data_IF_615536727407
#
_entry.id   IF_615536727407
#
_cell.length_a   1.000
_cell.length_b   1.000
_cell.length_c   1.000
_cell.angle_alpha   90.00
_cell.angle_beta   90.00
_cell.angle_gamma   90.00
#
_symmetry.space_group_name_H-M   'P 1'
#
loop_
_entity.id
_entity.type
_entity.pdbx_description
1 polymer ?
#
# COMPACT_ATOMS: atom_id res chain seq x y z
N UNK A 1 -26.52 -7.44 1.00
CA UNK A 1 -25.79 -6.78 0.27
C UNK A 1 -25.71 -5.07 1.46
N UNK A 2 -24.50 -4.87 1.74
CA UNK A 2 -24.44 -3.53 2.83
C UNK A 2 -22.57 -3.01 1.76
N UNK A 3 -23.03 -1.26 1.67
CA UNK A 3 -22.14 -0.37 1.28
C UNK A 3 -21.72 0.61 2.35
N UNK A 4 -20.60 0.31 2.17
CA UNK A 4 -19.90 1.38 2.91
C UNK A 4 -18.70 2.27 2.54
N UNK A 5 -18.01 3.54 3.21
CA UNK A 5 -17.31 4.37 2.30
C UNK A 5 -16.64 5.11 3.36
N UNK A 6 -15.81 6.10 3.46
CA UNK A 6 -14.27 6.59 3.85
C UNK A 6 -13.80 7.57 2.52
N UNK A 7 -13.85 8.75 3.38
CA UNK A 7 -13.00 10.05 2.83
C UNK A 7 -11.76 9.41 2.20
N UNK A 8 -11.09 10.12 0.69
CA UNK A 8 -10.10 9.74 0.35
C UNK A 8 -9.19 11.31 -0.28
N UNK A 9 -8.01 11.01 -0.16
CA UNK A 9 -7.35 12.13 -1.17
C UNK A 9 -6.48 11.51 -2.37
N UNK A 10 -7.51 11.59 -3.34
CA UNK A 10 -7.14 10.95 -4.29
C UNK A 10 -5.66 11.52 -5.18
N UNK A 11 -5.09 12.72 -4.63
CA UNK A 11 -3.97 13.17 -4.82
C UNK A 11 -3.13 12.84 -3.50
N UNK A 12 -3.74 11.94 -3.12
CA UNK A 12 -2.47 10.87 -1.92
C UNK A 12 -2.41 9.49 -2.62
N UNK A 13 -1.61 9.39 -3.58
CA UNK A 13 -1.01 8.32 -4.12
C UNK A 13 -1.19 7.20 -3.06
N UNK A 14 -0.48 6.86 -1.72
CA UNK A 14 -0.60 6.57 -0.67
C UNK A 14 -1.92 5.81 -0.31
N UNK A 15 -3.01 6.91 -0.18
CA UNK A 15 -4.64 6.64 0.00
C UNK A 15 -5.09 5.91 -0.75
N UNK A 16 -4.79 6.27 -2.72
CA UNK A 16 -5.07 5.08 -3.26
C UNK A 16 -4.64 3.90 -3.43
N UNK A 17 -3.75 3.54 -3.19
CA UNK A 17 -2.82 2.21 -2.67
C UNK A 17 -3.41 1.79 -1.71
N UNK A 18 -3.99 2.44 -0.74
CA UNK A 18 -4.59 1.70 0.52
C UNK A 18 -5.86 1.59 0.42
N UNK A 19 -6.89 1.78 -0.04
CA UNK A 19 -8.01 2.31 -1.27
C UNK A 19 -8.01 0.27 -1.70
N UNK A 20 -7.48 0.10 -2.31
CA UNK A 20 -7.54 -1.22 -3.20
C UNK A 20 -6.62 -1.99 -1.93
N UNK A 21 -5.90 -1.76 -0.89
CA UNK A 21 -5.52 -2.73 0.34
C UNK A 21 -7.16 -2.96 1.19
N UNK A 22 -8.01 -2.17 1.39
CA UNK A 22 -9.33 -2.25 2.15
C UNK A 22 -10.08 -3.30 1.32
N UNK A 23 -10.03 -2.95 -0.23
CA UNK A 23 -10.66 -3.75 -1.10
C UNK A 23 -10.43 -5.45 -1.45
N UNK A 24 -8.48 -5.20 -0.85
CA UNK A 24 -8.53 -7.05 -0.63
C UNK A 24 -8.63 -7.32 0.70
N UNK A 25 -8.77 -6.82 1.58
CA UNK A 25 -8.73 -7.58 2.87
C UNK A 25 -10.27 -7.67 3.11
N UNK A 26 -11.56 -6.64 2.54
CA UNK A 26 -12.27 -6.73 2.67
C UNK A 26 -12.84 -8.70 1.58
N UNK A 27 -12.13 -9.11 0.76
CA UNK A 27 -12.52 -9.92 -0.06
C UNK A 27 -11.69 -10.93 0.88
N UNK A 28 -10.61 -11.03 1.51
CA UNK A 28 -10.18 -11.94 2.43
C UNK A 28 -11.00 -12.48 3.37
N UNK A 29 -11.51 -11.39 4.47
CA UNK A 29 -12.15 -11.38 5.73
C UNK A 29 -13.86 -11.33 5.35
N UNK A 30 -14.28 -10.78 4.47
CA UNK A 30 -15.65 -10.86 4.49
C UNK A 30 -16.36 -11.69 3.13
N UNK A 31 -15.90 -12.08 2.38
CA UNK A 31 -16.24 -12.54 0.79
C UNK A 31 -16.27 -11.42 -0.13
N UNK A 32 -16.64 -11.79 -1.10
CA UNK A 32 -16.33 -11.23 -2.21
C UNK A 32 -17.06 -9.50 -2.27
N UNK A 33 -15.99 -8.46 -3.12
CA UNK A 33 -16.17 -7.42 -2.42
C UNK A 33 -16.34 -6.98 -4.07
N UNK A 34 -16.67 -5.65 -3.77
CA UNK A 34 -17.22 -4.66 -5.06
C UNK A 34 -16.54 -3.26 -4.89
N UNK A 35 -15.64 -2.41 -5.13
CA UNK A 35 -15.50 -0.91 -5.11
C UNK A 35 -15.31 -0.37 -5.53
N UNK A 36 -15.56 1.01 -5.35
CA UNK A 36 -15.10 1.93 -6.87
C UNK A 36 -14.86 3.13 -5.99
N UNK A 37 -14.85 4.63 -6.14
CA UNK A 37 -14.02 5.46 -5.81
C UNK A 37 -15.19 6.71 -6.46
N UNK A 38 -15.71 7.49 -5.60
CA UNK A 38 -16.87 8.34 -5.57
C UNK A 38 -15.99 9.67 -5.65
N UNK A 39 -16.08 10.80 -6.64
CA UNK A 39 -15.74 12.05 -6.72
C UNK A 39 -16.72 13.14 -6.95
N UNK A 40 -18.13 12.22 -7.05
CA UNK A 40 -19.32 13.32 -7.50
C UNK A 40 -19.52 14.54 -6.81
N UNK A 41 -18.89 14.72 -5.63
CA UNK A 41 -18.22 15.68 -4.84
C UNK A 41 -17.03 16.00 -4.64
N UNK A 42 -16.90 17.89 -5.65
CA UNK A 42 -15.67 17.74 -6.07
C UNK A 42 -14.88 18.06 -4.70
N UNK A 43 -15.20 18.34 -3.40
CA UNK A 43 -14.77 18.66 -2.25
C UNK A 43 -14.33 17.63 -1.86
N UNK A 44 -14.88 16.12 -1.68
CA UNK A 44 -15.33 15.35 -0.69
C UNK A 44 -14.84 14.04 -1.82
N UNK A 45 -14.09 13.29 -2.33
CA UNK A 45 -13.72 12.31 -2.80
C UNK A 45 -13.69 10.97 -1.63
N UNK A 46 -14.19 9.68 -2.02
CA UNK A 46 -14.70 8.78 -1.15
C UNK A 46 -14.25 7.83 -2.01
N UNK A 47 -14.08 6.64 -1.19
CA UNK A 47 -13.73 5.19 -1.74
C UNK A 47 -14.95 4.43 -1.14
N UNK A 48 -15.73 3.24 -1.94
CA UNK A 48 -16.52 2.67 -1.97
C UNK A 48 -16.91 1.06 -2.13
N UNK A 49 -16.92 0.79 -0.65
CA UNK A 49 -16.77 -1.19 -0.86
C UNK A 49 -18.16 -1.38 -0.30
N UNK A 50 -18.39 -2.36 -1.12
CA UNK A 50 -19.78 -3.63 -1.49
C UNK A 50 -19.65 -4.97 -1.36
N UNK A 51 -20.14 -4.96 -0.11
CA UNK A 51 -20.09 -6.48 0.31
C UNK A 51 -21.84 -7.43 0.20
N UNK A 52 -21.76 -8.52 0.19
CA UNK A 52 -22.92 -9.52 0.35
C UNK A 52 -22.77 -9.90 1.81
N UNK A 53 -23.08 -9.24 2.62
CA UNK A 53 -22.53 -9.41 3.95
C UNK A 53 -23.46 -8.31 4.82
N UNK A 54 -23.40 -8.22 6.83
CA UNK A 54 -23.77 -7.29 7.29
C UNK A 54 -22.62 -6.81 7.60
N UNK A 55 -21.17 -7.69 7.59
CA UNK A 55 -20.36 -6.83 8.18
C UNK A 55 -19.79 -5.92 7.32
N UNK A 56 -19.23 -4.88 8.17
CA UNK A 56 -18.75 -3.56 7.77
C UNK A 56 -17.17 -3.84 7.48
N UNK A 57 -16.72 -3.37 6.29
CA UNK A 57 -15.49 -4.03 5.49
C UNK A 57 -14.04 -3.65 6.13
N UNK A 58 -14.35 -2.39 6.41
CA UNK A 58 -13.55 -1.75 6.95
C UNK A 58 -13.20 -1.91 8.37
N UNK A 59 -14.22 -1.79 9.15
CA UNK A 59 -14.32 -2.58 10.65
C UNK A 59 -13.47 -3.71 10.37
N UNK A 60 -13.86 -4.07 9.67
CA UNK A 60 -13.23 -6.10 9.87
C UNK A 60 -11.81 -6.36 9.60
N UNK A 61 -11.18 -5.15 8.52
CA UNK A 61 -9.76 -5.04 8.00
C UNK A 61 -9.51 -4.56 9.27
N UNK A 62 -9.78 -3.22 9.94
CA UNK A 62 -9.18 -2.56 10.50
C UNK A 62 -8.92 -3.31 12.10
N UNK A 63 -9.44 -4.17 12.78
CA UNK A 63 -9.89 -4.64 13.23
C UNK A 63 -8.66 -6.39 12.72
N UNK A 64 -8.98 -6.56 11.90
CA UNK A 64 -7.52 -7.95 11.36
C UNK A 64 -6.32 -7.07 11.87
N UNK A 65 -6.19 -5.80 11.17
CA UNK A 65 -4.54 -5.17 11.54
C UNK A 65 -3.83 -4.79 12.75
N UNK A 66 -5.30 -4.27 13.56
CA UNK A 66 -4.94 -3.92 15.08
C UNK A 66 -4.35 -5.60 15.93
N UNK A 67 -4.96 -7.02 15.43
CA UNK A 67 -4.12 -7.89 15.83
C UNK A 67 -3.32 -8.65 15.00
N UNK A 68 -2.79 -8.24 13.86
CA UNK A 68 -2.02 -8.99 13.08
C UNK A 68 -0.79 -9.33 13.41
N UNK A 69 0.10 -10.52 13.37
CA UNK A 69 1.29 -10.29 13.67
C UNK A 69 1.98 -10.31 12.16
N UNK A 70 3.13 -10.07 12.47
CA UNK A 70 3.88 -9.91 11.16
C UNK A 70 5.43 -11.18 11.25
N UNK A 71 5.31 -11.84 10.19
CA UNK A 71 6.31 -13.00 9.92
C UNK A 71 6.88 -12.87 8.98
N UNK A 72 8.17 -12.60 8.69
CA UNK A 72 8.88 -13.40 7.50
C UNK A 72 8.47 -13.98 6.12
N UNK A 73 8.87 -14.37 5.32
CA UNK A 73 8.42 -15.59 4.76
C UNK A 73 9.96 -16.43 3.72
N UNK A 74 10.16 -17.14 4.71
CA UNK A 74 11.12 -17.75 4.07
C UNK A 74 11.27 -19.15 3.28
N UNK A 75 11.80 -19.65 2.81
CA UNK A 75 12.26 -20.86 2.35
C UNK A 75 12.94 -21.64 3.08
N UNK A 76 12.58 -23.38 2.95
CA UNK A 76 13.38 -24.29 3.56
C UNK A 76 15.00 -24.75 3.10
N UNK A 77 15.55 -24.67 4.39
CA UNK A 77 17.23 -24.51 3.84
C UNK A 77 17.88 -23.56 3.72
N UNK A 78 16.93 -22.44 3.20
CA UNK A 78 17.98 -21.28 3.09
C UNK A 78 18.17 -20.51 4.45
N UNK A 79 19.22 -19.91 4.13
CA UNK A 79 20.47 -19.41 5.49
C UNK A 79 19.83 -18.04 5.60
N UNK A 80 18.67 -17.63 5.31
CA UNK A 80 17.48 -16.06 5.48
C UNK A 80 17.03 -16.00 6.88
N UNK A 81 17.10 -15.26 7.69
CA UNK A 81 16.46 -15.07 8.79
C UNK A 81 16.02 -13.56 9.14
N UNK A 82 14.98 -13.46 9.73
CA UNK A 82 14.76 -11.86 10.23
C UNK A 82 14.87 -11.67 12.18
N UNK A 83 15.15 -12.72 12.77
CA UNK A 83 15.52 -13.20 14.28
C UNK A 83 16.23 -12.27 14.78
N UNK A 84 17.02 -11.84 14.04
CA UNK A 84 18.35 -10.70 14.65
C UNK A 84 16.79 -9.21 15.21
N UNK A 85 15.83 -8.99 14.16
CA UNK A 85 15.44 -7.82 14.23
C UNK A 85 14.45 -8.14 15.03
N UNK A 86 13.78 -9.40 15.65
CA UNK A 86 12.47 -9.70 16.01
C UNK A 86 11.14 -9.63 15.35
N UNK A 87 11.29 -10.26 14.17
CA UNK A 87 10.40 -10.43 13.34
C UNK A 87 10.78 -12.37 12.95
N UNK A 88 9.72 -13.26 13.34
CA UNK A 88 10.11 -14.61 13.18
C UNK A 88 9.64 -15.09 11.86
N UNK A 89 10.78 -15.68 10.98
CA UNK A 89 10.61 -16.15 9.96
C UNK A 89 9.56 -17.76 9.67
N UNK A 90 8.60 -17.32 9.19
CA UNK A 90 7.76 -18.72 8.65
C UNK A 90 8.15 -19.67 7.60
N UNK A 91 8.33 -20.35 7.05
CA UNK A 91 8.69 -21.64 6.02
C UNK A 91 7.33 -21.95 5.15
N UNK A 92 7.77 -21.10 3.76
CA UNK A 92 6.76 -21.43 3.01
C UNK A 92 6.37 -22.85 2.61
N UNK A 93 5.15 -23.29 2.50
CA UNK A 93 4.39 -24.38 2.50
C UNK A 93 5.09 -25.38 1.64
N UNK A 94 5.56 -26.52 1.77
CA UNK A 94 6.09 -27.47 0.57
C UNK A 94 5.10 -27.34 -0.67
N UNK A 95 5.89 -27.18 -1.43
CA UNK A 95 5.15 -27.30 -3.09
C UNK A 95 4.68 -26.12 -3.93
N UNK A 96 4.67 -24.91 -2.88
CA UNK A 96 4.50 -23.65 -3.10
C UNK A 96 5.51 -22.68 -3.65
N UNK A 97 5.30 -22.47 -4.84
CA UNK A 97 6.03 -21.04 -5.75
C UNK A 97 6.48 -19.69 -4.59
N UNK A 98 7.78 -19.83 -4.53
CA UNK A 98 7.99 -18.49 -3.72
C UNK A 98 8.09 -17.11 -4.33
N UNK A 99 7.17 -16.40 -3.61
CA UNK A 99 6.69 -15.15 -4.56
C UNK A 99 7.75 -14.24 -5.12
N UNK A 100 8.43 -14.26 -4.76
CA UNK A 100 9.71 -13.53 -5.69
C UNK A 100 11.05 -14.24 -5.60
N UNK A 101 11.85 -13.76 -6.92
CA UNK A 101 13.56 -14.83 -6.54
C UNK A 101 13.84 -14.53 -5.27
N UNK A 102 14.58 -15.59 -5.20
CA UNK A 102 15.14 -15.88 -3.99
C UNK A 102 16.09 -14.61 -3.50
N UNK A 103 16.06 -13.65 -2.79
CA UNK A 103 16.88 -12.79 -1.68
C UNK A 103 18.09 -13.03 -1.59
N UNK A 104 19.60 -12.19 -1.86
CA UNK A 104 20.45 -12.28 -1.05
C UNK A 104 20.77 -11.99 0.17
N UNK A 105 19.56 -11.36 0.74
CA UNK A 105 19.62 -10.73 2.08
C UNK A 105 18.43 -11.06 2.48
N UNK A 106 17.64 -11.23 3.96
CA UNK A 106 16.98 -11.18 4.84
C UNK A 106 15.98 -10.13 4.65
N UNK A 107 16.93 -8.93 4.14
CA UNK A 107 15.68 -7.77 3.93
C UNK A 107 14.71 -7.64 3.14
N UNK A 108 14.90 -8.20 2.20
CA UNK A 108 13.69 -8.40 1.35
C UNK A 108 13.16 -9.54 1.07
N UNK A 109 12.70 -10.42 2.59
CA UNK A 109 12.05 -11.60 2.15
C UNK A 109 10.35 -10.65 1.95
N UNK A 110 9.71 -11.34 1.69
CA UNK A 110 8.42 -11.23 1.60
C UNK A 110 7.47 -11.23 3.07
N UNK A 111 6.74 -10.51 3.44
CA UNK A 111 6.04 -10.41 5.21
C UNK A 111 4.72 -11.17 4.73
N UNK A 112 4.54 -11.92 6.01
CA UNK A 112 2.89 -12.80 6.01
C UNK A 112 2.78 -11.82 7.71
N UNK A 113 1.30 -11.21 7.26
CA UNK A 113 0.20 -10.95 8.24
C UNK A 113 -0.72 -11.98 8.77
N UNK A 114 -0.56 -12.63 9.68
CA UNK A 114 -1.86 -13.09 10.69
C UNK A 114 -2.67 -12.66 11.75
N UNK A 115 -3.45 -13.19 11.63
CA UNK A 115 -4.63 -12.69 12.57
C UNK A 115 -6.10 -13.55 12.45
N UNK A 116 -6.54 -14.01 13.58
CA UNK A 116 -7.61 -14.67 13.68
C UNK A 116 -8.30 -15.89 12.72
N UNK A 117 -6.72 -16.74 12.29
CA UNK A 117 -6.99 -18.03 11.33
C UNK A 117 -6.93 -17.85 10.14
N UNK A 118 -6.49 -16.21 9.69
CA UNK A 118 -6.63 -15.91 8.32
C UNK A 118 -4.62 -15.45 8.00
N UNK A 119 -4.63 -15.58 6.85
CA UNK A 119 -2.74 -14.77 6.36
C UNK A 119 -3.20 -14.12 5.10
N UNK A 120 -2.64 -13.37 5.46
CA UNK A 120 -2.28 -12.21 4.17
C UNK A 120 -0.85 -11.86 3.74
N UNK A 121 -0.24 -12.35 2.47
CA UNK A 121 1.27 -12.32 1.87
C UNK A 121 1.53 -10.95 1.36
N UNK A 122 2.31 -10.27 1.87
CA UNK A 122 2.84 -9.08 1.24
C UNK A 122 4.61 -9.50 0.52
N UNK A 123 4.48 -9.11 -1.06
CA UNK A 123 5.81 -9.17 -1.47
C UNK A 123 5.95 -8.48 -2.52
N UNK A 124 5.13 -6.90 -2.65
CA UNK A 124 5.86 -6.15 -3.99
C UNK A 124 6.96 -5.27 -3.59
N UNK A 125 7.87 -5.37 -2.38
CA UNK A 125 8.69 -4.83 -2.64
C UNK A 125 10.27 -5.69 -3.01
N UNK A 126 9.46 -7.20 -2.99
CA UNK A 126 10.26 -8.20 -3.59
C UNK A 126 10.47 -8.13 -5.20
N UNK A 127 9.64 -7.75 -5.92
CA UNK A 127 9.31 -7.86 -7.32
C UNK A 127 10.67 -7.32 -8.18
N UNK A 128 10.60 -7.39 -9.41
CA UNK A 128 10.86 -6.73 -9.96
C UNK A 128 12.07 -7.88 -11.21
N UNK A 129 12.55 -7.33 -12.27
CA UNK A 129 13.46 -8.06 -12.92
C UNK A 129 14.79 -8.28 -12.58
N UNK A 130 15.06 -9.47 -12.15
CA UNK A 130 16.37 -9.71 -11.80
C UNK A 130 16.99 -10.86 -13.18
N UNK A 131 18.08 -10.57 -13.28
CA UNK A 131 18.60 -10.93 -14.65
C UNK A 131 18.67 -12.42 -14.51
N UNK A 132 18.80 -13.53 -15.77
CA UNK A 132 18.86 -14.90 -15.31
C UNK A 132 17.63 -15.76 -14.61
N UNK A 133 17.24 -15.12 -13.94
CA UNK A 133 15.92 -15.44 -13.53
C UNK A 133 14.52 -15.44 -13.84
N UNK A 134 13.40 -16.00 -14.18
CA UNK A 134 12.00 -16.13 -14.33
C UNK A 134 11.42 -14.94 -13.49
N UNK A 135 10.83 -13.99 -13.75
CA UNK A 135 10.21 -13.36 -12.67
C UNK A 135 9.20 -12.72 -13.51
N UNK A 136 8.09 -12.56 -12.36
CA UNK A 136 6.64 -11.81 -12.56
C UNK A 136 6.59 -10.43 -13.66
N UNK A 137 7.27 -9.98 -13.77
CA UNK A 137 7.95 -8.96 -14.70
C UNK A 137 7.25 -7.24 -13.59
N UNK A 138 6.77 -7.71 -12.63
CA UNK A 138 5.69 -6.83 -11.96
C UNK A 138 6.92 -5.51 -11.46
N UNK A 139 6.47 -4.49 -11.56
CA UNK A 139 7.51 -3.38 -11.37
C UNK A 139 7.27 -3.22 -9.68
N UNK A 140 8.82 -3.43 -8.60
CA UNK A 140 8.49 -3.50 -7.28
C UNK A 140 8.18 -1.87 -6.66
N UNK A 141 8.07 -0.96 -7.57
CA UNK A 141 7.54 0.29 -7.12
C UNK A 141 8.30 0.63 -5.65
N UNK A 142 9.80 0.30 -5.94
CA UNK A 142 10.48 0.85 -4.46
C UNK A 142 10.54 1.88 -3.94
N UNK A 143 9.70 2.30 -3.23
CA UNK A 143 9.92 3.21 -2.57
C UNK A 143 10.76 3.08 -1.29
N UNK A 144 10.70 2.02 -0.99
CA UNK A 144 12.32 1.85 0.52
C UNK A 144 13.38 0.88 0.42
N UNK A 145 14.55 1.69 0.50
CA UNK A 145 15.69 0.36 0.84
C UNK A 145 15.99 0.36 2.43
N UNK A 146 15.70 -1.11 2.54
CA UNK A 146 16.34 -1.40 4.33
C UNK A 146 17.23 -0.42 4.18
N UNK A 147 17.84 0.15 4.98
CA UNK A 147 19.32 0.88 5.34
C UNK A 147 19.76 -0.13 6.72
N UNK A 148 20.89 0.03 5.84
CA UNK A 148 21.79 -1.25 7.19
C UNK A 148 21.23 -2.43 6.82
N UNK A 149 20.05 -2.77 6.22
CA UNK A 149 19.77 -4.24 6.19
C UNK A 149 18.66 -4.58 6.70
N UNK A 150 17.75 -3.34 7.33
CA UNK A 150 16.69 -3.63 8.16
C UNK A 150 15.62 -4.37 6.99
N UNK A 151 14.64 -5.58 7.65
CA UNK A 151 13.74 -6.28 6.38
C UNK A 151 12.23 -5.28 6.39
N UNK A 152 11.53 -5.38 5.19
CA UNK A 152 10.91 -5.36 5.11
C UNK A 152 9.56 -5.53 6.37
N UNK A 153 9.59 -7.05 6.11
CA UNK A 153 8.66 -6.61 7.68
C UNK A 153 9.16 -6.18 8.71
N UNK A 154 10.26 -5.66 9.32
CA UNK A 154 10.54 -5.58 10.56
C UNK A 154 9.64 -3.87 10.41
N UNK A 155 9.79 -3.29 9.12
CA UNK A 155 9.15 -1.69 8.84
C UNK A 155 7.90 -1.96 9.02
N UNK A 156 7.31 -2.91 8.54
CA UNK A 156 5.63 -4.00 8.20
C UNK A 156 5.47 -3.44 10.01
N UNK A 157 5.84 -4.39 10.95
CA UNK A 157 5.54 -4.58 12.43
C UNK A 157 5.65 -3.21 13.22
N UNK A 158 6.93 -2.34 12.93
CA UNK A 158 6.88 -1.05 13.69
C UNK A 158 5.44 -0.18 13.38
N UNK A 159 5.04 -0.18 11.80
CA UNK A 159 4.28 0.76 11.86
C UNK A 159 2.73 -0.05 12.14
N UNK A 160 2.50 -0.73 11.88
CA UNK A 160 1.66 -1.51 12.69
C UNK A 160 1.58 -1.26 14.53
N UNK A 161 2.72 -1.29 15.09
CA UNK A 161 3.21 -1.46 16.13
C UNK A 161 2.64 -0.07 16.76
N UNK A 162 3.20 0.75 16.11
CA UNK A 162 2.82 2.56 16.57
C UNK A 162 1.68 3.02 16.54
N UNK A 163 0.53 2.37 15.72
CA UNK A 163 -0.82 2.91 15.43
C UNK A 163 -1.34 1.65 16.32
N UNK A 164 -1.45 0.48 16.67
CA UNK A 164 -1.68 -0.78 17.17
C UNK A 164 -3.52 -0.28 17.76
N UNK A 165 -3.42 0.34 19.47
CA UNK A 165 -4.29 0.85 19.72
C UNK A 165 -5.25 1.49 19.37
N UNK A 166 -5.00 2.46 18.05
CA UNK A 166 -5.70 3.45 17.66
C UNK A 166 -6.34 2.90 16.19
N UNK A 167 -5.75 2.02 15.72
CA UNK A 167 -6.41 1.47 14.48
C UNK A 167 -7.74 0.78 14.40
N UNK A 168 -7.98 0.37 15.15
CA UNK A 168 -9.70 -0.03 15.22
C UNK A 168 -10.77 0.77 15.49
N UNK A 169 -10.10 2.15 15.91
CA UNK A 169 -11.57 3.31 16.67
C UNK A 169 -11.06 4.46 15.64
N UNK A 170 -10.17 4.32 14.22
CA UNK A 170 -9.78 5.00 12.83
C UNK A 170 -10.46 4.80 11.86
N UNK A 171 -11.94 4.28 12.45
CA UNK A 171 -13.01 3.69 11.36
C UNK A 171 -13.34 4.95 10.73
N UNK A 172 -13.78 5.49 10.80
CA UNK A 172 -14.61 6.88 10.38
C UNK A 172 -13.16 7.28 9.28
N UNK A 173 -12.27 7.77 9.91
CA UNK A 173 -11.20 8.94 9.09
C UNK A 173 -9.87 7.49 9.05
N UNK A 174 -9.56 6.33 8.49
CA UNK A 174 -8.29 5.84 8.44
C UNK A 174 -7.40 6.09 8.23
N UNK A 175 -7.25 6.97 7.21
CA UNK A 175 -5.92 8.29 6.35
C UNK A 175 -5.80 9.41 7.42
N UNK A 176 -6.24 9.86 8.27
CA UNK A 176 -6.07 10.79 9.68
C UNK A 176 -5.19 10.37 10.72
N UNK A 177 -4.87 9.00 10.59
CA UNK A 177 -4.36 8.79 11.87
C UNK A 177 -2.65 9.09 11.98
N UNK A 178 -2.34 9.79 12.26
CA UNK A 178 -0.98 9.92 12.48
C UNK A 178 -0.28 9.98 14.03
N UNK A 179 1.05 9.30 13.52
CA UNK A 179 1.80 8.71 14.84
C UNK A 179 2.93 9.77 14.34
N UNK A 180 3.68 9.66 15.52
CA UNK A 180 5.53 10.03 15.36
C UNK A 180 6.20 8.30 15.12
N UNK A 181 6.95 8.91 14.12
CA UNK A 181 7.50 7.79 12.57
C UNK A 181 8.71 8.18 11.79
N UNK A 182 9.54 7.66 12.58
CA UNK A 182 10.77 8.02 12.27
C UNK A 182 11.16 7.26 11.14
N UNK A 183 10.78 6.03 10.45
CA UNK A 183 10.55 5.26 9.63
C UNK A 183 9.13 4.82 8.30
N UNK A 184 9.68 4.91 7.37
CA UNK A 184 8.44 4.52 6.50
C UNK A 184 8.50 4.06 5.56
N UNK A 185 7.59 3.30 4.32
CA UNK A 185 7.82 2.70 3.43
C UNK A 185 7.70 3.77 1.97
N UNK A 186 7.05 5.33 2.57
CA UNK A 186 7.59 6.38 1.59
C UNK A 186 6.23 6.47 0.91
N UNK A 187 4.91 5.87 1.10
CA UNK A 187 3.89 6.19 0.75
C UNK A 187 3.02 6.71 0.38
N UNK A 188 3.36 7.51 1.92
CA UNK A 188 2.23 8.71 2.22
C UNK A 188 3.57 10.20 2.05
N UNK A 189 2.94 11.09 0.88
CA UNK A 189 3.79 11.88 0.60
C UNK A 189 3.90 13.06 1.93
N UNK A 190 2.80 13.09 2.57
CA UNK A 190 2.58 14.24 3.68
C UNK A 190 3.64 14.27 4.92
N UNK A 191 4.33 12.82 5.13
CA UNK A 191 5.10 12.70 5.98
C UNK A 191 7.14 12.90 5.20
N UNK A 192 6.78 12.87 4.18
CA UNK A 192 8.14 12.96 3.52
C UNK A 192 8.47 13.96 2.65
N UNK A 193 9.91 14.08 2.85
CA UNK A 193 10.27 15.32 2.35
C UNK A 193 11.50 15.09 1.70
N UNK A 194 11.96 16.06 0.64
CA UNK A 194 14.09 16.39 0.24
C UNK A 194 14.21 17.34 0.26
N UNK A 195 15.34 17.08 1.36
CA UNK A 195 15.84 18.31 1.70
C UNK A 195 16.30 19.44 0.42
N UNK A 196 16.58 20.35 0.79
CA UNK A 196 16.49 21.77 -0.24
C UNK A 196 17.99 21.83 -0.23
N UNK A 197 18.59 20.75 1.07
CA UNK A 197 20.15 21.41 1.54
C UNK A 197 20.35 22.61 1.62
N UNK A 198 19.58 23.35 2.31
CA UNK A 198 19.98 24.96 2.62
C UNK A 198 19.33 24.68 4.38
N UNK A 199 20.08 24.95 4.94
CA UNK A 199 19.57 25.58 6.31
C UNK A 199 18.93 24.79 7.18
N UNK A 200 18.11 23.35 6.53
CA UNK A 200 17.49 22.54 7.76
C UNK A 200 17.97 21.32 7.11
N UNK A 201 18.17 20.46 8.19
CA UNK A 201 18.03 19.15 8.71
C UNK A 201 17.48 18.66 9.47
N UNK A 202 16.56 17.85 9.44
CA UNK A 202 15.64 16.87 10.31
C UNK A 202 17.15 16.43 11.63
N UNK A 203 17.85 15.83 10.83
CA UNK A 203 18.78 15.27 11.78
C UNK A 203 19.66 16.12 12.90
N UNK A 204 19.98 17.57 12.25
CA UNK A 204 20.22 18.33 13.54
C UNK A 204 19.51 19.16 14.16
N UNK A 205 17.88 18.65 14.67
CA UNK A 205 16.87 19.15 15.03
C UNK A 205 16.18 17.86 15.85
N UNK A 206 16.80 17.16 17.17
CA UNK A 206 16.32 16.27 17.75
C UNK A 206 14.93 16.53 18.13
N UNK A 207 14.67 17.74 18.65
CA UNK A 207 13.53 17.91 19.32
C UNK A 207 12.34 18.08 18.28
N UNK A 208 12.15 17.95 16.94
CA UNK A 208 11.84 17.37 15.78
C UNK A 208 11.54 16.02 15.45
N UNK A 209 10.05 15.75 15.80
CA UNK A 209 9.46 14.47 15.37
C UNK A 209 9.11 14.57 14.13
N UNK A 210 9.05 13.63 13.05
CA UNK A 210 8.16 13.37 11.76
C UNK A 210 7.16 12.73 11.68
N UNK A 211 5.79 13.53 11.69
CA UNK A 211 4.44 12.49 11.98
C UNK A 211 4.48 11.99 10.59
N UNK A 212 3.88 10.62 10.66
CA UNK A 212 3.49 9.60 9.93
C UNK A 212 2.57 9.07 9.78
N UNK A 213 1.62 8.35 8.62
CA UNK A 213 0.27 7.72 8.58
C UNK A 213 0.45 6.30 8.16
N UNK A 214 0.89 5.54 9.72
CA UNK A 214 1.32 4.60 9.34
C UNK A 214 0.32 3.34 8.90
N UNK A 215 -0.37 3.64 8.61
CA UNK A 215 -2.15 2.72 8.60
C UNK A 215 -2.21 2.91 6.84
N UNK A 216 -1.77 4.13 6.41
CA UNK A 216 -1.92 4.40 4.98
C UNK A 216 -0.28 3.25 4.17
N UNK A 217 0.64 2.99 5.02
CA UNK A 217 1.67 2.77 4.52
C UNK A 217 1.24 0.89 4.31
N UNK A 218 0.62 1.04 5.74
CA UNK A 218 0.24 -0.43 5.61
C UNK A 218 -0.81 -1.37 4.61
N UNK A 219 -1.92 -0.06 4.73
CA UNK A 219 -2.66 -0.79 3.66
C UNK A 219 -2.21 -0.35 2.23
N UNK A 220 -1.15 0.60 1.75
CA UNK A 220 -1.16 0.78 0.38
C UNK A 220 0.48 -0.56 0.11
N UNK A 221 0.84 -0.89 0.77
CA UNK A 221 1.04 -2.30 0.83
C UNK A 221 0.68 -3.47 0.45
N UNK A 222 -0.34 -3.54 1.44
CA UNK A 222 -1.75 -5.11 0.73
C UNK A 222 -2.09 -4.67 -0.96
N UNK A 223 -2.26 -3.06 -1.14
CA UNK A 223 -3.13 -2.98 -1.88
C UNK A 223 -2.07 -3.28 -3.38
N UNK A 224 -0.97 -2.73 -3.42
CA UNK A 224 0.56 -2.98 -4.41
C UNK A 224 0.93 -4.24 -4.02
N UNK A 225 0.19 -5.53 -3.02
CA UNK A 225 0.93 -6.78 -3.27
C UNK A 225 -0.30 -7.42 -4.89
N UNK A 226 -1.13 -6.84 -5.43
CA UNK A 226 -2.14 -7.29 -6.51
C UNK A 226 -1.89 -6.35 -7.23
N UNK A 227 -1.89 -5.01 -7.39
CA UNK A 227 -1.84 -4.00 -7.96
C UNK A 227 -0.39 -3.11 -8.07
N UNK A 228 -0.27 -2.40 -9.67
CA UNK A 228 0.47 -1.60 -9.93
C UNK A 228 0.15 -0.78 -10.74
N UNK A 229 0.71 0.80 -10.30
CA UNK A 229 0.80 1.60 -11.21
C UNK A 229 1.47 2.01 -12.48
N UNK A 230 1.28 2.16 -13.50
CA UNK A 230 1.25 2.30 -14.58
C UNK A 230 3.32 2.81 -14.35
N UNK A 231 4.47 2.67 -15.09
CA UNK A 231 5.35 3.16 -14.54
C UNK A 231 5.67 3.91 -16.03
N UNK A 232 6.31 4.92 -16.24
CA UNK A 232 6.72 5.85 -17.33
C UNK A 232 8.22 5.66 -17.10
N UNK A 233 8.52 5.80 -16.40
CA UNK A 233 9.68 5.50 -16.30
C UNK A 233 10.83 5.55 -14.45
N UNK A 234 11.87 5.70 -14.45
CA UNK A 234 11.98 4.86 -12.87
C UNK A 234 12.16 6.10 -11.82
N UNK A 235 11.70 7.56 -12.16
CA UNK A 235 11.22 8.31 -11.23
C UNK A 235 9.58 9.24 -11.59
N UNK A 236 8.98 8.50 -12.69
CA UNK A 236 7.48 8.67 -12.93
C UNK A 236 6.82 7.53 -12.79
N UNK A 237 5.36 7.68 -12.19
CA UNK A 237 4.57 6.70 -12.26
C UNK A 237 3.11 7.60 -12.54
N UNK A 238 2.60 6.64 -13.46
CA UNK A 238 0.89 7.23 -13.48
C UNK A 238 -0.01 6.44 -12.78
N UNK A 239 -0.85 6.78 -12.08
CA UNK A 239 -2.18 5.92 -11.43
C UNK A 239 -3.22 6.86 -11.90
N UNK A 240 -4.19 5.68 -11.84
CA UNK A 240 -5.50 5.77 -12.08
C UNK A 240 -6.73 5.39 -11.18
N UNK A 241 -7.58 5.77 -10.87
CA UNK A 241 -8.85 5.48 -10.42
C UNK A 241 -10.28 5.53 -11.58
N UNK A 242 -11.10 4.31 -11.24
CA UNK A 242 -11.90 4.23 -11.72
C UNK A 242 -13.24 4.43 -10.64
N UNK A 243 -14.42 5.09 -10.77
CA UNK A 243 -15.79 5.52 -10.06
C UNK A 243 -16.35 6.30 -11.08
N UNK A 244 -17.31 6.65 -9.74
CA UNK A 244 -18.79 7.69 -10.25
C UNK A 244 -17.94 9.42 -10.12
N UNK A 245 -18.47 9.44 -11.21
CA UNK A 245 -18.41 11.34 -11.63
C UNK A 245 -19.83 11.79 -11.92
N UNK A 246 -19.73 12.76 -11.24
CA UNK A 246 -20.80 13.71 -11.19
C UNK A 246 -22.02 13.58 -12.79
N UNK A 247 -20.95 14.03 -13.75
CA UNK A 247 -21.37 14.41 -15.37
C UNK A 247 -21.35 12.93 -15.76
N UNK A 248 -21.51 12.02 -15.25
CA UNK A 248 -21.48 10.57 -16.33
C UNK A 248 -22.72 9.83 -15.91
N UNK A 249 -24.00 10.65 -15.47
CA UNK A 249 -25.44 10.11 -15.53
C UNK A 249 -25.20 8.49 -14.67
N UNK A 250 -24.01 8.24 -14.21
CA UNK A 250 -24.42 6.28 -13.69
C UNK A 250 -24.44 6.62 -11.93
N UNK A 251 -24.95 5.50 -11.40
CA UNK A 251 -25.01 5.60 -9.66
C UNK A 251 -23.78 4.78 -9.66
N UNK A 252 -23.61 4.65 -8.21
CA UNK A 252 -22.36 4.06 -7.27
C UNK A 252 -22.21 2.37 -7.99
N UNK A 253 -23.66 2.17 -7.99
CA UNK A 253 -23.48 0.47 -8.16
C UNK A 253 -23.20 0.40 -9.59
N UNK A 254 -23.22 0.93 -10.90
CA UNK A 254 -22.91 0.62 -11.69
C UNK A 254 -21.89 0.74 -11.98
N UNK A 255 -20.85 1.14 -11.01
CA UNK A 255 -19.46 1.50 -11.17
C UNK A 255 -18.60 0.76 -10.09
N UNK A 256 -19.23 0.03 -9.55
CA UNK A 256 -18.87 -0.80 -8.61
C UNK A 256 -17.67 -2.40 -9.31
N UNK A 257 -16.73 -2.48 -8.95
CA UNK A 257 -15.94 -2.64 -9.83
C UNK A 257 -15.24 -4.10 -8.75
N UNK A 258 -15.67 -5.49 -9.26
CA UNK A 258 -14.83 -6.77 -8.81
C UNK A 258 -13.42 -6.60 -8.19
N UNK A 259 -12.60 -7.00 -7.38
CA UNK A 259 -11.48 -6.54 -7.09
C UNK A 259 -10.23 -6.92 -8.17
N UNK A 260 -10.47 -8.01 -8.78
CA UNK A 260 -9.21 -8.09 -10.05
C UNK A 260 -9.95 -7.10 -11.07
N UNK A 261 -10.67 -6.52 -11.28
CA UNK A 261 -11.06 -5.05 -12.18
C UNK A 261 -10.56 -3.69 -11.46
N UNK A 262 -10.36 -3.58 -10.21
CA UNK A 262 -10.25 -2.49 -9.82
C UNK A 262 -8.57 -2.47 -9.40
N UNK A 263 -7.95 -3.82 -9.39
CA UNK A 263 -6.59 -4.10 -9.54
C UNK A 263 -5.90 -3.48 -10.77
N UNK A 264 -6.74 -3.72 -11.69
CA UNK A 264 -6.24 -3.11 -13.64
C UNK A 264 -6.82 -2.07 -13.39
N UNK A 265 -7.18 -1.71 -12.40
CA UNK A 265 -7.65 0.55 -13.00
C UNK A 265 -6.29 0.85 -12.39
N UNK A 266 -5.39 0.40 -11.25
CA UNK A 266 -4.89 1.22 -10.76
C UNK A 266 -3.42 1.60 -11.92
N UNK A 267 -3.01 0.50 -13.23
CA UNK A 267 -2.30 0.74 -14.12
C UNK A 267 -2.46 0.72 -15.37
N UNK A 268 -3.88 1.07 -15.78
CA UNK A 268 -4.54 1.12 -17.18
C UNK A 268 -5.58 2.14 -17.41
N UNK A 269 -5.27 3.17 -18.06
CA UNK A 269 -6.60 3.82 -18.36
C UNK A 269 -7.61 3.10 -19.42
N UNK A 270 -7.54 2.01 -19.61
CA UNK A 270 -8.21 1.19 -20.89
C UNK A 270 -9.63 0.37 -20.23
N UNK A 271 -10.07 1.06 -18.99
CA UNK A 271 -11.73 0.60 -19.04
C UNK A 271 -12.35 1.44 -19.20
N UNK A 272 -14.01 0.82 -19.30
CA UNK A 272 -14.67 1.36 -20.26
C UNK A 272 -15.76 1.81 -19.24
N UNK A 273 -15.03 2.43 -17.69
CA UNK A 273 -15.26 2.96 -16.70
C UNK A 273 -14.72 4.89 -16.54
N UNK A 274 -15.56 5.49 -15.87
CA UNK A 274 -15.54 6.72 -15.88
C UNK A 274 -13.92 6.52 -14.91
N UNK A 275 -12.78 7.58 -15.13
CA UNK A 275 -11.55 7.23 -14.99
C UNK A 275 -10.86 8.81 -14.99
N UNK A 276 -10.17 9.00 -13.97
CA UNK A 276 -9.11 9.90 -13.61
C UNK A 276 -8.00 9.45 -13.91
N UNK A 277 -6.89 10.07 -13.80
CA UNK A 277 -5.81 9.70 -14.44
C UNK A 277 -4.85 10.93 -13.37
N UNK A 278 -3.55 10.02 -13.10
CA UNK A 278 -2.75 11.08 -11.38
C UNK A 278 -1.05 10.64 -12.19
N UNK A 279 -0.45 11.55 -12.58
CA UNK A 279 1.57 11.81 -12.69
C UNK A 279 1.71 11.70 -11.14
N UNK A 280 2.21 10.57 -11.00
CA UNK A 280 3.52 10.73 -9.17
C UNK A 280 4.76 10.69 -10.09
N UNK A 281 5.35 11.83 -9.39
CA UNK A 281 6.83 12.19 -9.90
C UNK A 281 7.70 12.23 -8.59
N UNK A 282 8.78 11.17 -8.64
CA UNK A 282 9.54 10.52 -7.50
C UNK A 282 10.87 11.03 -7.79
N UNK A 283 11.71 11.50 -6.26
CA UNK A 283 13.06 11.99 -6.38
C UNK A 283 13.35 11.10 -5.21
N UNK A 284 15.01 11.03 -5.25
CA UNK A 284 15.74 10.44 -4.17
C UNK A 284 16.04 11.32 -2.85
N UNK A 285 15.51 11.08 -1.50
CA UNK A 285 15.48 11.40 -0.27
C UNK A 285 16.89 11.31 0.05
N UNK A 286 17.70 11.40 -0.47
CA UNK A 286 19.30 10.65 0.17
C UNK A 286 19.70 10.26 -1.34
N UNK A 287 20.41 8.90 -0.89
CA UNK A 287 21.49 8.89 -2.10
C UNK A 287 20.64 8.24 -3.25
N UNK A 288 21.31 8.45 -4.35
CA UNK A 288 20.93 7.68 -5.44
C UNK A 288 20.52 6.03 -5.55
N UNK A 289 19.19 5.96 -6.24
CA UNK A 289 18.71 4.45 -5.87
C UNK A 289 18.81 3.82 -5.12
N UNK A 290 19.16 4.67 -3.22
CA UNK A 290 18.38 4.06 -2.54
C UNK A 290 16.73 3.96 -2.31
N UNK A 291 16.27 4.50 -2.04
CA UNK A 291 14.81 5.43 -1.94
C UNK A 291 14.20 5.90 -2.63
N UNK A 292 13.14 6.25 -2.72
CA UNK A 292 12.09 7.08 -3.69
C UNK A 292 11.20 7.45 -2.71
N UNK A 293 10.92 8.94 -2.51
CA UNK A 293 9.86 9.53 -2.00
C UNK A 293 8.60 10.49 -3.17
N UNK A 294 7.38 10.27 -2.85
CA UNK A 294 6.70 11.15 -3.63
C UNK A 294 6.93 12.90 -3.47
N UNK A 295 6.82 13.33 -4.85
CA UNK A 295 7.30 15.07 -4.60
C UNK A 295 6.40 16.06 -4.99
N UNK A 296 5.32 15.72 -5.88
CA UNK A 296 4.82 16.06 -6.55
C UNK A 296 3.50 15.12 -7.26
N UNK A 297 2.45 15.24 -7.27
CA UNK A 297 0.94 14.71 -7.88
C UNK A 297 0.15 15.59 -8.93
N UNK A 298 0.69 15.66 -9.79
CA UNK A 298 -1.04 16.28 -10.55
C UNK A 298 -1.71 15.52 -11.36
N UNK A 299 -3.15 15.85 -11.51
CA UNK A 299 -3.87 15.19 -12.34
C UNK A 299 -3.57 15.21 -13.89
N UNK A 300 -4.08 14.59 -14.97
CA UNK A 300 -3.96 14.47 -16.38
C UNK A 300 -5.05 14.62 -16.86
N UNK A 301 -5.29 15.00 -17.45
CA UNK A 301 -6.65 15.30 -18.55
C UNK A 301 -6.97 13.89 -19.43
N UNK A 302 -7.16 13.03 -18.99
CA UNK A 302 -7.27 11.67 -19.91
C UNK A 302 -7.88 11.98 -21.06
N UNK A 303 -7.18 12.20 -22.15
CA UNK A 303 -8.03 12.30 -23.58
C UNK A 303 -8.67 11.34 -24.08
#
# INVERSE_FOLDING_TARGET
MSQHSIPVDLFNPGQVFACLGFAELAELLVGPARSAFDWSDPREARFVVEVDSSVDPFAAALEFLSEAEVHSLGVPGADLGTEKWKVDTVAIASGDPFPIPLPESPATLPAVLRARGKSLRLDSWGDGAVPEKLTSRRDNVKFWAGAGGYPGAALLRDALDLARDQIARAREKPFELSCPQSSSFRFDWRRDYIPIDIGFSLNAHGAMQPRGYPLVEVLALVGLSHARPQREHKLSYRYFVCGRDASSGLSIDDVLLPTPLLRASLGTPSLPFPTRAFRMRLDWPGQENQARCITTVDEEIVQ
#
